data_IF_110675580438
#
_entry.id   IF_110675580438
#
_cell.length_a   1.000
_cell.length_b   1.000
_cell.length_c   1.000
_cell.angle_alpha   90.00
_cell.angle_beta   90.00
_cell.angle_gamma   90.00
#
_symmetry.space_group_name_H-M   'P 1'
#
loop_
_entity.id
_entity.type
_entity.pdbx_description
1 polymer ?
#
# COMPACT_ATOMS: atom_id res chain seq x y z
N UNK A 1 10.71 5.42 66.80
CA UNK A 1 10.43 5.12 67.64
C UNK A 1 11.23 3.62 66.35
N UNK A 2 12.40 3.48 66.45
CA UNK A 2 13.51 2.55 67.25
C UNK A 2 12.89 1.01 66.82
N UNK A 3 13.55 -0.11 66.12
CA UNK A 3 14.96 -0.80 66.77
C UNK A 3 15.58 -1.81 65.56
N UNK A 4 16.51 -1.10 64.67
CA UNK A 4 17.59 -1.85 64.61
C UNK A 4 17.91 -3.40 65.51
N UNK A 5 18.35 -4.17 64.43
CA UNK A 5 19.30 -5.57 65.53
C UNK A 5 19.85 -6.26 63.80
N UNK A 6 20.82 -6.08 63.72
CA UNK A 6 22.75 -6.39 63.82
C UNK A 6 22.83 -7.95 63.74
N UNK A 7 23.54 -8.13 62.16
CA UNK A 7 24.11 -9.05 62.45
C UNK A 7 24.82 -10.09 62.97
N UNK A 8 25.38 -11.53 62.26
CA UNK A 8 26.13 -12.31 62.98
C UNK A 8 26.36 -13.10 61.40
N UNK A 9 27.83 -12.69 61.54
CA UNK A 9 28.69 -13.46 59.96
C UNK A 9 29.64 -13.97 60.78
N UNK A 10 29.34 -15.58 60.05
CA UNK A 10 30.12 -16.97 60.10
C UNK A 10 31.22 -17.03 58.87
N UNK A 11 32.12 -17.32 58.98
CA UNK A 11 33.49 -17.16 57.58
C UNK A 11 33.86 -18.59 57.82
N UNK A 12 33.27 -19.57 56.88
CA UNK A 12 33.69 -20.59 56.99
C UNK A 12 34.96 -20.65 55.70
N UNK A 13 35.73 -20.38 55.13
CA UNK A 13 36.61 -20.60 54.24
C UNK A 13 36.22 -22.81 53.70
N UNK A 14 36.08 -22.28 52.53
CA UNK A 14 36.89 -23.94 51.81
C UNK A 14 37.01 -24.01 50.45
N UNK A 15 37.88 -24.34 49.79
CA UNK A 15 38.36 -24.07 48.71
C UNK A 15 38.02 -25.16 48.10
N UNK A 16 37.17 -25.42 47.37
CA UNK A 16 37.00 -26.19 46.10
C UNK A 16 36.83 -25.63 45.00
N UNK A 17 37.80 -25.66 44.19
CA UNK A 17 38.52 -25.22 42.58
C UNK A 17 37.48 -26.49 42.24
N UNK A 18 36.23 -26.04 41.35
CA UNK A 18 35.94 -26.62 40.25
C UNK A 18 35.87 -25.89 38.92
N UNK A 19 36.76 -26.33 38.46
CA UNK A 19 36.94 -25.68 36.99
C UNK A 19 35.81 -25.79 36.53
N UNK A 20 34.60 -25.05 36.34
CA UNK A 20 33.67 -24.80 35.41
C UNK A 20 34.33 -24.44 34.03
N UNK A 21 34.61 -25.54 33.42
CA UNK A 21 34.62 -24.56 31.98
C UNK A 21 33.32 -23.37 31.59
N UNK A 22 33.49 -22.71 30.77
CA UNK A 22 33.03 -21.78 29.95
C UNK A 22 32.67 -22.67 29.08
N UNK A 23 31.44 -23.43 28.88
CA UNK A 23 31.23 -23.56 27.39
C UNK A 23 31.03 -22.55 26.91
N UNK A 24 30.97 -22.47 25.60
CA UNK A 24 31.23 -21.22 24.51
C UNK A 24 29.74 -21.41 24.35
N UNK A 25 29.24 -19.59 24.81
CA UNK A 25 27.50 -19.83 24.67
C UNK A 25 27.63 -19.91 23.04
N UNK A 26 26.85 -20.93 22.72
CA UNK A 26 26.40 -21.22 21.30
C UNK A 26 25.51 -20.06 20.82
N UNK A 27 25.57 -19.22 20.15
CA UNK A 27 24.68 -18.61 19.73
C UNK A 27 24.18 -18.34 18.35
N UNK A 28 22.85 -19.06 18.66
CA UNK A 28 22.24 -19.55 17.39
C UNK A 28 21.68 -18.64 17.07
N UNK A 29 21.88 -18.44 15.51
CA UNK A 29 21.12 -17.62 15.03
C UNK A 29 19.72 -18.12 14.04
N UNK A 30 19.19 -18.34 14.22
CA UNK A 30 17.72 -18.17 13.58
C UNK A 30 17.38 -17.01 12.60
N UNK A 31 17.25 -16.58 11.06
CA UNK A 31 16.89 -15.44 10.72
C UNK A 31 15.84 -16.00 9.01
N UNK A 32 14.61 -15.28 9.39
CA UNK A 32 13.81 -15.64 7.92
C UNK A 32 14.32 -13.84 7.03
N UNK A 33 14.17 -14.36 5.80
CA UNK A 33 13.97 -13.18 4.66
C UNK A 33 12.83 -12.71 4.46
N UNK A 34 12.11 -13.40 4.66
CA UNK A 34 10.79 -12.36 5.18
C UNK A 34 9.90 -12.69 6.76
N UNK A 35 9.26 -12.17 7.19
CA UNK A 35 8.62 -12.19 7.88
C UNK A 35 6.67 -12.15 7.97
N UNK A 36 6.66 -12.38 7.10
CA UNK A 36 5.33 -11.72 6.06
C UNK A 36 5.39 -12.23 4.64
N UNK A 37 4.18 -12.67 4.48
CA UNK A 37 4.05 -13.04 3.37
C UNK A 37 2.20 -12.39 3.06
N UNK A 38 2.34 -11.49 1.86
CA UNK A 38 1.59 -10.75 1.76
C UNK A 38 0.19 -11.56 0.46
N UNK A 39 -0.46 -12.04 -0.15
CA UNK A 39 -1.03 -13.31 -1.04
C UNK A 39 -2.25 -12.76 -1.87
N UNK A 40 -2.64 -12.84 -2.80
CA UNK A 40 -3.86 -12.16 -3.27
C UNK A 40 -4.56 -13.59 -3.25
N UNK A 41 -6.25 -13.92 -3.60
CA UNK A 41 -6.89 -14.65 -3.81
C UNK A 41 -6.13 -15.87 -4.48
N UNK A 42 -5.43 -15.63 -5.44
CA UNK A 42 -4.84 -17.13 -6.00
C UNK A 42 -4.13 -17.43 -5.51
N UNK A 43 -3.96 -18.76 -6.19
CA UNK A 43 -3.52 -20.18 -5.85
C UNK A 43 -1.71 -19.93 -6.32
N UNK A 44 -1.06 -19.55 -5.32
CA UNK A 44 0.21 -19.24 -5.69
C UNK A 44 1.26 -19.68 -4.76
N UNK A 45 2.74 -19.37 -5.02
CA UNK A 45 3.87 -19.65 -4.21
C UNK A 45 4.91 -18.84 -4.24
N UNK A 46 5.50 -18.98 -2.69
CA UNK A 46 6.86 -17.85 -2.46
C UNK A 46 8.00 -18.57 -1.97
N UNK A 47 9.37 -18.13 -2.45
CA UNK A 47 9.95 -18.44 -1.59
C UNK A 47 10.87 -17.80 -0.68
N UNK A 48 11.16 -18.47 0.64
CA UNK A 48 11.83 -17.53 1.35
C UNK A 48 13.09 -18.58 2.48
N UNK A 49 13.71 -17.78 2.15
CA UNK A 49 14.93 -18.09 3.08
C UNK A 49 15.31 -18.54 4.42
N UNK A 50 15.54 -19.68 4.75
CA UNK A 50 15.85 -19.95 5.91
C UNK A 50 17.59 -19.68 6.07
N UNK A 51 17.77 -18.83 7.27
CA UNK A 51 19.17 -18.64 7.47
C UNK A 51 19.71 -19.70 9.03
N UNK A 52 20.02 -20.61 9.09
CA UNK A 52 20.58 -20.94 10.67
C UNK A 52 21.21 -22.04 10.19
N UNK A 53 22.52 -22.28 11.44
CA UNK A 53 23.80 -23.28 11.01
C UNK A 53 22.86 -24.40 12.28
N UNK A 54 21.69 -24.46 12.01
CA UNK A 54 21.23 -25.97 12.84
C UNK A 54 20.27 -26.44 11.69
N UNK A 55 19.80 -27.75 11.83
CA UNK A 55 18.87 -28.41 11.41
C UNK A 55 17.34 -27.75 11.92
N UNK A 56 16.38 -27.83 11.17
CA UNK A 56 15.07 -26.82 11.10
C UNK A 56 13.91 -28.26 11.10
N UNK A 57 12.52 -27.41 11.15
CA UNK A 57 11.31 -28.18 11.10
C UNK A 57 10.47 -27.00 10.85
N UNK A 58 9.84 -27.09 9.40
CA UNK A 58 8.76 -26.00 9.40
C UNK A 58 7.58 -26.41 9.30
N UNK A 59 6.42 -26.50 9.97
CA UNK A 59 4.98 -26.64 9.95
C UNK A 59 4.00 -25.61 10.24
N UNK A 60 3.33 -26.05 9.35
CA UNK A 60 1.63 -24.95 9.82
C UNK A 60 0.64 -25.38 10.08
N UNK A 61 -0.30 -24.85 11.03
CA UNK A 61 -1.37 -25.56 10.72
C UNK A 61 -2.97 -24.98 10.49
N UNK A 62 -2.78 -24.71 9.01
CA UNK A 62 -3.58 -24.51 8.08
C UNK A 62 -3.27 -25.42 6.95
N UNK A 63 -4.67 -25.77 6.51
CA UNK A 63 -4.86 -26.97 5.41
C UNK A 63 -4.39 -25.94 4.33
N UNK A 64 -5.00 -24.80 4.17
CA UNK A 64 -4.76 -23.80 2.84
C UNK A 64 -3.10 -23.56 2.81
N UNK A 65 -2.08 -23.56 3.25
CA UNK A 65 -1.05 -23.23 3.62
C UNK A 65 -0.07 -24.71 3.48
N UNK A 66 1.16 -24.61 2.54
CA UNK A 66 1.96 -25.73 2.33
C UNK A 66 3.06 -25.25 2.59
N UNK A 67 4.29 -25.83 2.63
CA UNK A 67 5.66 -25.18 2.91
C UNK A 67 6.52 -26.47 2.68
N UNK A 68 7.23 -26.54 1.80
CA UNK A 68 8.37 -27.40 1.26
C UNK A 68 9.61 -26.95 0.66
N UNK A 69 11.10 -27.54 1.38
CA UNK A 69 10.91 -28.98 2.42
C UNK A 69 10.35 -28.28 3.49
N UNK A 70 9.40 -28.93 4.46
CA UNK A 70 9.31 -29.26 5.49
C UNK A 70 10.38 -29.20 6.54
N UNK A 71 11.76 -29.68 6.27
CA UNK A 71 12.37 -29.44 7.31
C UNK A 71 14.03 -29.55 6.60
N UNK A 72 15.14 -29.00 7.11
CA UNK A 72 16.37 -29.07 6.29
C UNK A 72 17.60 -28.41 7.34
N UNK A 73 18.83 -28.72 7.01
CA UNK A 73 20.07 -28.74 7.87
C UNK A 73 20.58 -27.11 7.35
N UNK A 74 21.27 -26.30 8.08
CA UNK A 74 21.68 -25.33 7.98
C UNK A 74 20.94 -23.93 6.68
N UNK A 75 21.25 -23.33 6.21
CA UNK A 75 20.57 -22.04 5.49
C UNK A 75 20.20 -22.82 3.97
N UNK A 76 18.20 -23.10 4.11
CA UNK A 76 18.03 -23.30 2.71
C UNK A 76 17.07 -22.21 1.93
N UNK A 77 16.33 -22.38 1.35
CA UNK A 77 15.07 -21.93 0.73
C UNK A 77 13.63 -23.07 0.49
N UNK A 78 12.79 -22.44 1.21
CA UNK A 78 11.64 -23.06 1.21
C UNK A 78 10.56 -22.28 0.28
N UNK A 79 9.45 -23.03 0.11
CA UNK A 79 8.52 -23.02 -1.11
C UNK A 79 7.67 -22.40 0.10
N UNK A 80 6.41 -21.32 0.10
CA UNK A 80 5.36 -21.56 1.09
C UNK A 80 4.27 -21.19 -0.28
N UNK A 81 3.58 -22.09 0.06
CA UNK A 81 2.48 -22.21 -1.57
C UNK A 81 0.72 -21.73 -0.74
N UNK A 82 0.46 -21.24 -0.97
CA UNK A 82 -1.57 -20.92 -0.79
C UNK A 82 -2.28 -21.77 -2.11
N UNK A 83 -3.49 -22.07 -1.64
CA UNK A 83 -4.48 -22.75 -2.46
C UNK A 83 -5.47 -21.60 -2.73
N UNK A 84 -6.39 -20.95 -3.75
CA UNK A 84 -7.31 -20.34 -3.63
C UNK A 84 -8.22 -19.97 -2.68
N UNK A 85 -8.30 -18.61 -2.61
CA UNK A 85 -9.03 -18.24 -1.11
C UNK A 85 -10.55 -17.92 -1.89
N UNK A 86 -11.24 -18.99 -1.60
CA UNK A 86 -12.85 -18.81 -2.34
C UNK A 86 -13.67 -18.52 -0.94
N UNK A 87 -13.06 -18.09 0.23
CA UNK A 87 -14.16 -18.04 1.34
C UNK A 87 -14.75 -16.45 1.94
N UNK A 88 -14.52 -15.82 0.86
CA UNK A 88 -15.62 -14.72 0.98
C UNK A 88 -14.73 -13.43 1.57
N UNK A 89 -13.77 -13.68 2.42
CA UNK A 89 -12.67 -12.67 3.57
C UNK A 89 -11.40 -13.37 3.14
N UNK A 90 -10.76 -12.53 3.63
CA UNK A 90 -9.74 -12.60 4.24
C UNK A 90 -8.73 -13.40 4.75
N UNK A 91 -7.87 -14.29 4.97
CA UNK A 91 -7.55 -15.35 5.90
C UNK A 91 -5.70 -15.22 6.51
N UNK A 92 -5.81 -15.94 7.56
CA UNK A 92 -4.55 -15.69 8.07
C UNK A 92 -4.18 -16.79 8.17
N UNK A 93 -3.19 -17.48 8.92
CA UNK A 93 -2.11 -18.39 8.92
C UNK A 93 -0.63 -18.09 9.57
N UNK A 94 -0.39 -18.82 9.71
CA UNK A 94 1.32 -18.78 9.96
C UNK A 94 2.28 -20.17 9.74
N UNK A 95 3.63 -20.04 9.12
CA UNK A 95 4.46 -21.00 9.05
C UNK A 95 5.79 -20.81 10.43
N UNK A 96 5.39 -22.08 11.09
CA UNK A 96 6.55 -22.01 12.57
C UNK A 96 7.92 -22.87 12.10
N UNK A 97 8.70 -22.15 11.91
CA UNK A 97 10.32 -22.58 11.92
C UNK A 97 10.73 -22.69 13.19
N UNK A 98 11.36 -24.19 13.55
CA UNK A 98 11.53 -24.41 15.07
C UNK A 98 12.77 -25.20 14.39
N UNK A 99 13.74 -24.73 14.96
CA UNK A 99 15.31 -25.48 15.55
C UNK A 99 15.48 -25.99 16.97
N UNK A 100 16.74 -26.05 17.36
CA UNK A 100 16.94 -27.31 18.78
C UNK A 100 16.39 -25.98 19.66
N UNK A 101 17.12 -24.44 19.38
CA UNK A 101 16.96 -23.29 20.53
C UNK A 101 16.22 -22.54 20.02
N UNK A 102 16.04 -22.48 19.04
CA UNK A 102 14.69 -20.78 18.58
C UNK A 102 13.83 -21.62 17.95
N UNK A 103 12.56 -20.45 17.70
CA UNK A 103 11.40 -20.57 17.07
C UNK A 103 11.00 -19.45 16.38
N UNK A 104 10.87 -19.28 15.18
CA UNK A 104 10.28 -18.10 14.33
C UNK A 104 8.98 -18.59 13.95
N UNK A 105 8.37 -17.42 13.85
CA UNK A 105 7.16 -17.53 12.79
C UNK A 105 7.38 -16.77 11.10
N UNK A 106 6.74 -17.05 10.38
CA UNK A 106 6.36 -16.84 9.32
C UNK A 106 4.45 -16.31 8.99
N UNK A 107 4.46 -15.28 9.00
CA UNK A 107 3.09 -14.94 9.10
C UNK A 107 2.64 -15.06 7.32
N UNK A 108 1.10 -15.53 7.31
CA UNK A 108 1.01 -15.61 5.75
C UNK A 108 -0.42 -15.11 5.61
N UNK A 109 -0.63 -14.37 5.06
CA UNK A 109 -2.15 -13.13 4.70
C UNK A 109 -2.80 -13.72 3.15
N UNK A 110 -3.62 -13.90 3.16
CA UNK A 110 -3.89 -14.19 1.97
C UNK A 110 -5.58 -13.37 1.78
N UNK A 111 -5.50 -12.31 0.29
CA UNK A 111 -6.91 -12.02 0.74
C UNK A 111 -7.84 -11.81 -0.60
N UNK A 112 -8.65 -11.24 -0.33
CA UNK A 112 -9.70 -11.70 -1.50
C UNK A 112 -9.21 -10.67 -3.18
N UNK A 113 -8.35 -10.12 -3.08
CA UNK A 113 -7.67 -9.18 -3.90
C UNK A 113 -7.63 -9.58 -5.14
N UNK A 114 -7.89 -9.74 -6.36
CA UNK A 114 -7.73 -9.93 -7.30
C UNK A 114 -7.58 -9.29 -8.48
N UNK A 115 -6.48 -9.36 -9.94
CA UNK A 115 -6.45 -8.57 -10.93
C UNK A 115 -6.55 -6.99 -10.58
N UNK A 116 -5.90 -6.77 -9.59
CA UNK A 116 -5.48 -5.44 -9.22
C UNK A 116 -6.41 -4.61 -8.40
N UNK A 117 -7.87 -5.19 -8.12
CA UNK A 117 -8.59 -4.54 -7.26
C UNK A 117 -8.94 -5.31 -5.69
N UNK A 118 -9.21 -4.38 -4.69
CA UNK A 118 -9.84 -4.27 -3.40
C UNK A 118 -10.79 -4.79 -3.89
N UNK A 119 -11.23 -6.20 -3.29
CA UNK A 119 -12.67 -6.58 -3.79
C UNK A 119 -13.39 -6.35 -2.25
N UNK A 120 -13.42 -4.92 -1.71
CA UNK A 120 -14.31 -4.46 -0.70
C UNK A 120 -15.22 -3.26 -1.25
N UNK A 121 -16.18 -3.38 -1.53
CA UNK A 121 -17.30 -2.07 -2.24
C UNK A 121 -17.12 -0.72 -1.35
N UNK A 122 -17.11 0.52 -2.27
CA UNK A 122 -17.02 1.89 -1.71
C UNK A 122 -17.96 2.60 -2.63
N UNK A 123 -18.83 3.06 -1.98
CA UNK A 123 -19.97 4.07 -2.09
C UNK A 123 -19.79 4.96 -2.80
N UNK A 124 -20.10 5.62 -4.00
CA UNK A 124 -19.76 6.70 -4.49
C UNK A 124 -21.32 7.61 -5.27
N UNK A 125 -22.40 6.82 -4.89
CA UNK A 125 -23.20 7.34 -4.94
C UNK A 125 -24.73 6.82 -4.40
N UNK A 126 -25.37 7.11 -4.14
CA UNK A 126 -26.35 6.05 -3.64
C UNK A 126 -27.14 5.34 -4.02
N UNK A 127 -26.51 4.49 -5.55
CA UNK A 127 -26.79 3.77 -5.78
C UNK A 127 -25.24 2.92 -7.07
N UNK A 128 -24.30 3.72 -6.48
CA UNK A 128 -23.08 2.93 -7.31
C UNK A 128 -22.04 3.02 -6.41
N UNK A 129 -21.17 1.73 -6.69
CA UNK A 129 -20.15 1.26 -5.61
C UNK A 129 -18.92 1.05 -6.69
N UNK A 130 -18.05 1.12 -6.09
CA UNK A 130 -16.54 0.84 -6.53
C UNK A 130 -15.86 0.01 -6.04
N UNK A 131 -14.89 -0.74 -6.78
CA UNK A 131 -13.51 -1.09 -5.77
C UNK A 131 -12.55 -0.28 -6.31
N UNK A 132 -11.53 -0.27 -5.53
CA UNK A 132 -10.30 0.28 -5.43
C UNK A 132 -9.13 -0.20 -6.31
N UNK A 133 -8.03 0.21 -6.66
CA UNK A 133 -7.22 -0.23 -7.23
C UNK A 133 -6.32 -0.76 -5.84
N UNK A 134 -5.33 -1.97 -5.71
CA UNK A 134 -4.11 -2.60 -5.14
C UNK A 134 -3.70 -1.48 -4.40
N UNK A 135 -3.27 -0.36 -5.05
CA UNK A 135 -1.94 0.67 -5.07
C UNK A 135 -2.44 1.74 -6.17
N UNK A 136 -1.24 3.25 -5.93
CA UNK A 136 -1.66 4.31 -7.02
C UNK A 136 -0.78 3.65 -8.35
N UNK A 137 -1.53 4.41 -9.72
CA UNK A 137 -0.91 4.63 -10.80
C UNK A 137 0.41 4.89 -10.71
N UNK A 138 1.09 3.56 -11.09
CA UNK A 138 2.69 3.97 -12.09
C UNK A 138 3.16 3.99 -13.61
N UNK A 139 3.91 4.52 -13.90
CA UNK A 139 4.44 4.40 -15.34
C UNK A 139 5.64 4.38 -15.64
N UNK A 140 6.14 3.29 -16.00
CA UNK A 140 7.54 3.32 -16.64
C UNK A 140 7.91 3.59 -18.16
N UNK A 141 7.97 4.95 -18.49
CA UNK A 141 8.48 5.16 -19.68
C UNK A 141 9.08 4.66 -20.96
N UNK A 142 10.40 3.96 -20.41
CA UNK A 142 11.39 3.32 -21.26
C UNK A 142 10.30 2.01 -22.00
N UNK A 143 9.92 1.53 -21.37
CA UNK A 143 8.93 0.33 -21.73
C UNK A 143 7.36 0.75 -22.06
N UNK A 144 6.79 1.98 -21.93
CA UNK A 144 5.71 1.96 -22.08
C UNK A 144 4.83 1.39 -20.78
N UNK A 145 5.11 0.86 -19.62
CA UNK A 145 4.33 -0.15 -19.00
C UNK A 145 3.70 0.97 -17.94
N UNK A 146 2.17 0.26 -17.83
CA UNK A 146 1.39 0.98 -16.31
C UNK A 146 0.70 -0.19 -15.81
N UNK A 147 1.04 0.00 -14.99
CA UNK A 147 0.68 -1.26 -13.70
C UNK A 147 0.28 -0.20 -11.90
N UNK A 148 -0.06 -0.94 -11.30
CA UNK A 148 -0.48 -0.46 -10.03
C UNK A 148 0.51 -0.83 -9.32
N UNK A 149 1.19 0.23 -7.81
CA UNK A 149 2.23 0.00 -7.26
C UNK A 149 1.90 -1.50 -6.56
N UNK A 150 2.54 -2.07 -6.04
CA UNK A 150 2.78 -3.53 -5.49
C UNK A 150 2.09 -3.28 -4.21
N UNK A 151 2.52 -2.34 -3.13
CA UNK A 151 2.31 -2.21 -1.67
C UNK A 151 1.09 -0.82 -2.00
N UNK A 152 0.17 -0.22 -0.71
CA UNK A 152 -0.18 0.99 -1.21
C UNK A 152 0.60 1.70 -0.78
N UNK A 153 1.40 1.19 0.31
CA UNK A 153 2.21 2.61 0.97
C UNK A 153 3.43 3.03 -0.04
N UNK A 154 3.56 2.18 -1.04
CA UNK A 154 4.63 2.64 -2.20
C UNK A 154 4.73 3.99 -2.73
N UNK A 155 5.23 4.81 -2.43
CA UNK A 155 5.13 6.23 -2.71
C UNK A 155 6.52 6.29 -3.94
N UNK A 156 6.69 7.18 -4.72
CA UNK A 156 8.03 7.11 -5.56
C UNK A 156 8.42 8.75 -5.09
N UNK A 157 7.79 9.23 -4.65
CA UNK A 157 7.97 10.46 -3.95
C UNK A 157 9.45 10.97 -4.65
N UNK A 158 10.70 11.88 -4.18
CA UNK A 158 11.20 12.49 -4.90
C UNK A 158 12.11 12.09 -6.18
N UNK A 159 11.92 10.57 -6.40
CA UNK A 159 12.40 10.36 -7.24
C UNK A 159 11.40 10.65 -8.91
N UNK A 160 10.36 10.85 -8.35
CA UNK A 160 9.55 11.69 -9.50
C UNK A 160 10.10 12.63 -10.44
N UNK A 161 11.41 13.12 -9.71
CA UNK A 161 11.99 14.12 -10.46
C UNK A 161 12.65 14.47 -11.79
N UNK A 162 13.19 12.59 -11.92
CA UNK A 162 13.84 11.69 -13.09
C UNK A 162 12.81 11.91 -14.14
N UNK A 163 12.04 12.27 -14.06
CA UNK A 163 10.88 12.24 -15.24
C UNK A 163 11.43 12.73 -16.90
N UNK A 164 11.56 11.70 -17.74
CA UNK A 164 11.66 11.40 -18.96
C UNK A 164 10.81 10.73 -19.82
N UNK A 165 11.18 10.44 -21.24
CA UNK A 165 10.54 9.99 -22.04
C UNK A 165 11.54 8.63 -22.26
N UNK A 166 12.34 8.30 -21.35
CA UNK A 166 13.79 7.10 -21.04
C UNK A 166 14.02 6.66 -19.96
N UNK A 167 13.25 7.27 -19.34
CA UNK A 167 13.48 6.45 -17.67
C UNK A 167 12.97 5.08 -17.26
N UNK A 168 14.09 5.07 -16.69
CA UNK A 168 13.99 3.27 -16.99
C UNK A 168 13.19 3.19 -15.12
N UNK A 169 13.16 4.39 -14.35
CA UNK A 169 12.12 4.19 -12.99
C UNK A 169 11.06 4.26 -13.39
N UNK A 170 10.13 3.74 -12.52
CA UNK A 170 9.00 4.40 -11.91
C UNK A 170 8.43 5.86 -11.73
N UNK A 171 7.33 6.31 -12.24
CA UNK A 171 7.10 7.49 -11.93
C UNK A 171 5.04 7.44 -11.51
N UNK A 172 4.80 8.28 -10.67
CA UNK A 172 3.15 8.18 -10.21
C UNK A 172 2.75 9.51 -9.73
N UNK A 173 3.60 10.66 -10.03
CA UNK A 173 3.10 11.95 -10.14
C UNK A 173 2.67 12.48 -11.98
N UNK A 174 1.43 12.25 -11.89
CA UNK A 174 1.23 12.76 -13.59
C UNK A 174 0.25 14.08 -14.15
N UNK A 175 0.84 14.64 -14.67
CA UNK A 175 0.18 16.12 -15.32
C UNK A 175 -1.64 15.19 -15.67
N UNK A 176 -2.58 16.53 -15.90
CA UNK A 176 -3.57 16.01 -15.80
C UNK A 176 -4.02 15.37 -17.45
N UNK A 177 -4.86 14.23 -17.83
CA UNK A 177 -4.65 13.38 -19.07
C UNK A 177 -3.85 13.53 -19.56
N UNK A 178 -2.82 12.50 -18.99
CA UNK A 178 -1.56 12.32 -19.73
C UNK A 178 -1.80 10.76 -19.85
N UNK A 179 -2.76 10.21 -20.40
CA UNK A 179 -2.64 8.96 -20.32
C UNK A 179 -2.16 8.50 -22.00
N UNK A 180 -1.49 9.12 -22.52
CA UNK A 180 -1.21 9.23 -23.87
C UNK A 180 -2.09 8.88 -25.25
N UNK A 181 -3.43 9.31 -25.02
CA UNK A 181 -4.25 9.34 -26.22
C UNK A 181 -4.12 10.58 -26.43
N UNK A 182 -4.08 10.90 -28.16
CA UNK A 182 -3.77 11.96 -28.89
C UNK A 182 -4.65 13.13 -28.63
N UNK A 183 -5.75 13.07 -28.33
CA UNK A 183 -6.93 14.24 -27.84
C UNK A 183 -7.00 14.47 -25.92
N UNK A 184 -6.18 13.79 -25.55
CA UNK A 184 -5.44 14.16 -24.42
C UNK A 184 -4.76 15.50 -23.98
N UNK A 185 -3.97 15.60 -23.15
CA UNK A 185 -2.78 16.14 -22.60
C UNK A 185 -1.87 16.41 -24.11
N UNK A 186 -2.54 17.07 -25.20
CA UNK A 186 -1.75 17.56 -27.06
C UNK A 186 -0.83 16.56 -27.41
N UNK A 187 0.37 17.32 -26.78
CA UNK A 187 1.66 16.36 -27.60
C UNK A 187 2.46 15.40 -26.50
N UNK A 188 1.81 15.80 -25.12
CA UNK A 188 2.52 15.61 -24.04
C UNK A 188 2.24 14.50 -23.36
N UNK A 189 3.06 13.32 -22.68
CA UNK A 189 2.77 11.92 -22.51
C UNK A 189 3.30 11.85 -20.81
N UNK A 190 2.55 10.56 -20.04
CA UNK A 190 2.92 10.92 -18.69
C UNK A 190 4.01 11.51 -18.01
N UNK A 191 5.19 11.55 -18.57
CA UNK A 191 6.36 12.06 -18.72
C UNK A 191 6.57 13.64 -18.68
N UNK A 192 5.35 14.15 -19.29
CA UNK A 192 5.80 15.67 -19.70
C UNK A 192 6.17 16.00 -18.30
N UNK A 193 6.89 17.42 -18.48
CA UNK A 193 7.13 18.34 -17.36
C UNK A 193 6.99 19.93 -17.85
N UNK A 194 5.99 19.81 -19.05
CA UNK A 194 5.66 21.38 -19.15
C UNK A 194 4.79 21.70 -18.14
N UNK A 195 5.13 23.23 -18.18
CA UNK A 195 4.54 24.00 -17.13
C UNK A 195 3.05 24.87 -17.57
N UNK A 196 2.95 24.82 -18.92
CA UNK A 196 2.42 25.58 -19.73
C UNK A 196 0.57 25.18 -19.52
N UNK A 197 -0.07 25.78 -18.80
CA UNK A 197 -1.66 25.09 -18.49
C UNK A 197 -2.58 24.80 -19.80
N UNK A 198 -2.36 25.10 -21.21
CA UNK A 198 -2.59 25.32 -22.50
C UNK A 198 -2.41 23.68 -23.06
N UNK A 199 -1.45 23.12 -22.60
CA UNK A 199 -0.71 21.74 -23.36
C UNK A 199 -1.63 20.51 -22.42
N UNK A 200 -2.34 20.60 -21.44
CA UNK A 200 -3.11 19.64 -20.78
C UNK A 200 -4.83 20.01 -21.14
N UNK A 201 -5.31 20.58 -22.03
CA UNK A 201 -6.41 21.16 -22.41
C UNK A 201 -7.26 19.88 -23.16
N UNK A 202 -7.53 19.12 -22.94
CA UNK A 202 -8.16 17.52 -23.55
C UNK A 202 -9.42 18.10 -24.92
N UNK A 203 -8.87 17.65 -25.75
CA UNK A 203 -9.30 18.65 -27.01
C UNK A 203 -9.33 19.52 -27.76
N UNK A 204 -7.80 20.53 -27.08
CA UNK A 204 -7.91 21.49 -27.15
C UNK A 204 -8.73 22.33 -26.59
N UNK A 205 -9.94 22.50 -25.48
CA UNK A 205 -10.94 23.43 -25.06
C UNK A 205 -10.40 22.68 -23.22
N UNK A 206 -10.61 24.29 -22.71
CA UNK A 206 -9.93 23.92 -21.30
C UNK A 206 -11.24 23.45 -20.00
N UNK A 207 -12.52 23.49 -21.09
CA UNK A 207 -13.99 22.76 -19.89
C UNK A 207 -14.32 21.54 -20.55
N UNK A 208 -12.98 20.67 -20.78
CA UNK A 208 -13.72 19.24 -21.24
C UNK A 208 -13.04 18.36 -20.15
N UNK A 209 -13.86 17.16 -19.96
CA UNK A 209 -13.59 16.15 -18.30
C UNK A 209 -12.73 15.10 -19.20
N UNK A 210 -12.53 14.29 -18.65
CA UNK A 210 -12.09 13.09 -18.81
C UNK A 210 -12.90 11.80 -19.08
N UNK A 211 -14.13 12.31 -19.39
CA UNK A 211 -15.58 11.25 -19.49
C UNK A 211 -16.19 11.61 -21.23
N UNK A 212 -16.83 10.51 -21.44
CA UNK A 212 -17.53 10.96 -22.98
C UNK A 212 -16.39 11.17 -24.18
N UNK A 213 -16.91 11.80 -25.18
CA UNK A 213 -15.92 11.59 -26.08
C UNK A 213 -14.32 12.05 -25.57
N UNK A 214 -13.95 12.33 -24.68
CA UNK A 214 -12.77 12.65 -23.89
C UNK A 214 -12.43 11.41 -23.35
N UNK A 215 -13.22 10.68 -22.62
CA UNK A 215 -13.07 8.85 -22.04
C UNK A 215 -11.65 8.63 -21.97
N UNK A 216 -11.15 8.43 -23.35
CA UNK A 216 -9.74 7.72 -23.61
C UNK A 216 -8.74 8.57 -22.84
N UNK A 217 -8.98 10.07 -21.96
CA UNK A 217 -7.92 10.62 -21.83
C UNK A 217 -7.32 10.11 -20.69
N UNK A 218 -8.74 9.51 -19.61
CA UNK A 218 -8.45 8.92 -18.32
C UNK A 218 -7.53 7.54 -18.61
N UNK A 219 -6.47 7.40 -18.26
CA UNK A 219 -5.45 6.36 -17.55
C UNK A 219 -5.77 5.35 -17.99
N UNK A 220 -6.84 4.85 -17.27
CA UNK A 220 -7.38 3.56 -16.87
C UNK A 220 -8.60 2.72 -17.91
N UNK A 221 -8.94 3.94 -18.40
CA UNK A 221 -9.71 3.73 -19.83
C UNK A 221 -9.06 3.43 -21.12
N UNK A 222 -8.25 4.04 -21.24
CA UNK A 222 -7.30 4.18 -21.99
C UNK A 222 -6.19 2.76 -22.25
N UNK A 223 -5.72 2.52 -21.07
CA UNK A 223 -4.36 1.78 -21.13
C UNK A 223 -5.00 0.51 -20.12
N UNK A 224 -4.13 -0.58 -20.99
CA UNK A 224 -3.77 -1.68 -19.71
C UNK A 224 -3.26 -1.48 -18.71
N UNK A 225 -3.40 -2.48 -17.91
CA UNK A 225 -2.67 -1.87 -16.43
C UNK A 225 -1.80 -3.20 -16.02
N UNK A 226 -0.93 -3.29 -16.47
CA UNK A 226 -0.72 -4.84 -16.33
C UNK A 226 -0.48 -5.79 -14.72
N UNK A 227 -0.74 -5.46 -13.94
CA UNK A 227 -1.40 -6.45 -12.32
C UNK A 227 -2.89 -5.62 -12.68
N UNK A 228 -3.14 -5.26 -12.84
CA UNK A 228 -4.83 -4.35 -13.08
C UNK A 228 -5.83 -5.29 -13.41
N UNK A 229 -5.39 -7.07 -14.54
CA UNK A 229 -6.21 -7.47 -15.23
C UNK A 229 -5.82 -7.42 -17.01
N UNK A 230 -4.44 -6.86 -17.24
CA UNK A 230 -4.05 -6.03 -18.53
C UNK A 230 -4.79 -6.35 -19.70
N UNK A 231 -5.83 -5.33 -19.44
CA UNK A 231 -7.22 -5.06 -20.29
C UNK A 231 -7.72 -3.29 -19.70
N UNK A 232 -7.87 -2.80 -21.19
CA UNK A 232 -8.11 -1.03 -21.18
C UNK A 232 -9.38 -1.08 -20.81
N UNK A 233 -10.10 0.08 -20.19
CA UNK A 233 -11.44 0.13 -19.96
C UNK A 233 -11.65 -0.20 -18.88
N UNK A 234 -10.91 -1.39 -18.23
CA UNK A 234 -11.92 -1.87 -16.87
C UNK A 234 -11.41 -0.92 -15.73
N UNK A 235 -10.72 0.38 -15.75
CA UNK A 235 -10.44 0.63 -14.58
C UNK A 235 -10.43 2.54 -15.02
N UNK A 236 -11.24 3.29 -14.41
CA UNK A 236 -11.12 4.93 -14.56
C UNK A 236 -10.76 5.79 -13.22
N UNK A 237 -10.39 6.84 -13.25
CA UNK A 237 -10.43 7.54 -12.15
C UNK A 237 -12.23 8.35 -11.37
N UNK A 238 -12.52 8.54 -10.26
CA UNK A 238 -13.26 9.47 -9.89
C UNK A 238 -13.56 10.83 -10.74
N UNK A 239 -15.15 10.43 -10.14
CA UNK A 239 -15.30 12.20 -10.70
C UNK A 239 -15.34 13.06 -9.81
N UNK A 240 -15.23 14.28 -9.34
CA UNK A 240 -15.59 15.17 -8.35
C UNK A 240 -16.86 14.89 -7.67
N UNK A 241 -17.69 14.67 -8.02
CA UNK A 241 -18.98 13.86 -7.08
C UNK A 241 -19.18 12.95 -6.74
N UNK A 242 -18.15 11.97 -7.20
CA UNK A 242 -17.89 10.33 -6.78
C UNK A 242 -17.05 10.52 -5.76
N UNK A 243 -16.22 11.49 -5.31
CA UNK A 243 -15.00 12.29 -4.63
C UNK A 243 -15.66 12.33 -3.37
N UNK A 244 -17.13 13.59 -3.94
CA UNK A 244 -17.44 14.22 -2.39
C UNK A 244 -18.36 13.46 -1.78
N UNK A 245 -19.05 12.15 -2.75
CA UNK A 245 -19.63 11.11 -1.88
C UNK A 245 -19.36 10.47 -1.03
N UNK A 246 -18.36 9.86 -1.68
CA UNK A 246 -17.22 9.38 -0.98
C UNK A 246 -16.30 9.36 0.61
N UNK A 247 -16.61 10.60 0.79
CA UNK A 247 -15.69 11.35 1.33
C UNK A 247 -17.07 11.91 2.63
N UNK A 248 -17.51 12.77 1.97
CA UNK A 248 -18.72 13.79 2.88
C UNK A 248 -19.93 12.98 3.41
N UNK A 249 -20.82 11.93 2.48
CA UNK A 249 -21.85 12.19 1.86
C UNK A 249 -21.94 10.83 2.29
N UNK A 250 -21.40 9.75 1.76
CA UNK A 250 -22.06 8.29 2.30
C UNK A 250 -22.01 7.83 3.50
N UNK A 251 -23.00 7.16 4.03
CA UNK A 251 -23.49 6.78 5.74
C UNK A 251 -21.94 6.57 6.23
N UNK A 252 -22.09 7.50 7.51
CA UNK A 252 -21.04 7.41 8.24
C UNK A 252 -19.05 7.92 7.47
N UNK A 253 -19.44 8.18 6.50
CA UNK A 253 -18.51 8.93 5.51
C UNK A 253 -17.76 9.25 6.69
N UNK A 254 -17.19 10.11 7.54
CA UNK A 254 -16.77 11.02 8.37
C UNK A 254 -15.63 10.11 9.60
N UNK A 255 -16.75 8.64 9.97
CA UNK A 255 -16.56 7.54 10.82
C UNK A 255 -15.33 6.51 9.83
N UNK A 256 -15.09 6.37 8.14
CA UNK A 256 -14.76 5.35 7.27
C UNK A 256 -13.30 6.19 6.90
N UNK A 257 -12.79 7.44 7.98
CA UNK A 257 -11.81 7.76 7.44
C UNK A 257 -10.21 8.37 8.34
N UNK A 258 -9.34 8.49 8.26
CA UNK A 258 -8.45 8.89 9.41
C UNK A 258 -7.41 9.06 8.53
N UNK A 259 -6.26 9.96 9.15
CA UNK A 259 -5.21 9.90 9.17
C UNK A 259 -3.93 8.61 9.64
N UNK A 260 -2.96 8.51 9.17
CA UNK A 260 -2.02 7.52 9.62
C UNK A 260 -0.55 7.31 8.78
N UNK A 261 0.13 6.68 9.47
CA UNK A 261 1.70 6.44 8.91
C UNK A 261 1.45 4.49 8.72
N UNK A 262 1.68 4.39 7.67
CA UNK A 262 1.59 2.75 7.26
C UNK A 262 3.05 2.42 6.83
N UNK A 263 3.75 1.52 7.45
CA UNK A 263 5.20 1.36 7.31
C UNK A 263 6.14 2.73 7.62
N UNK A 264 5.84 3.54 7.75
CA UNK A 264 6.40 5.06 8.08
C UNK A 264 6.07 5.82 7.23
N UNK A 265 5.12 5.25 6.01
CA UNK A 265 4.52 6.50 5.00
C UNK A 265 3.33 7.08 5.54
N UNK A 266 3.71 8.55 5.98
CA UNK A 266 2.45 9.04 5.92
C UNK A 266 0.89 9.36 4.90
N UNK A 267 0.15 9.43 5.06
CA UNK A 267 -1.44 9.35 4.68
C UNK A 267 -2.40 9.20 4.93
N UNK A 268 -3.63 8.91 4.44
CA UNK A 268 -4.85 8.89 4.70
C UNK A 268 -5.34 7.63 4.44
N UNK A 269 -6.19 6.76 5.51
CA UNK A 269 -6.69 5.38 5.08
C UNK A 269 -8.58 5.71 5.16
N UNK A 270 -8.98 4.71 4.17
CA UNK A 270 -10.36 5.18 3.91
C UNK A 270 -10.74 3.47 4.24
N UNK A 271 -11.50 3.68 4.69
CA UNK A 271 -12.46 2.06 5.05
C UNK A 271 -13.70 2.03 4.43
N UNK A 272 -14.13 0.42 3.87
CA UNK A 272 -15.25 0.54 3.01
C UNK A 272 -16.42 0.74 3.55
N UNK A 273 -17.41 0.70 3.24
CA UNK A 273 -18.66 0.73 3.89
C UNK A 273 -19.31 -0.39 4.67
N UNK A 274 -18.95 -1.22 4.70
CA UNK A 274 -19.06 -2.82 5.85
C UNK A 274 -17.87 -2.99 6.21
N UNK A 275 -16.83 -1.66 7.19
CA UNK A 275 -15.83 -1.84 7.74
C UNK A 275 -16.41 -2.68 8.57
N UNK A 276 -15.32 -3.71 9.44
CA UNK A 276 -15.39 -4.15 10.52
C UNK A 276 -13.69 -4.29 10.78
N UNK A 277 -13.34 -3.61 12.06
CA UNK A 277 -11.72 -3.48 12.31
C UNK A 277 -11.44 -5.35 12.66
N UNK A 278 -9.99 -5.66 12.24
CA UNK A 278 -9.63 -7.08 12.39
C UNK A 278 -9.32 -7.32 13.57
N UNK A 279 -8.91 -8.54 14.19
CA UNK A 279 -8.93 -8.71 15.68
C UNK A 279 -7.67 -7.98 16.22
N UNK A 280 -7.51 -6.91 17.37
CA UNK A 280 -6.30 -6.49 17.83
C UNK A 280 -6.14 -5.45 16.74
N UNK A 281 -6.69 -4.93 15.89
CA UNK A 281 -6.71 -3.32 15.32
C UNK A 281 -7.58 -2.39 16.26
N UNK A 282 -6.89 -1.69 16.03
CA UNK A 282 -8.11 -0.05 16.67
C UNK A 282 -7.63 0.93 15.24
N UNK A 283 -8.53 1.79 15.04
CA UNK A 283 -8.59 2.93 14.05
C UNK A 283 -9.38 4.28 14.95
N UNK A 284 -8.41 4.89 14.98
CA UNK A 284 -8.83 6.38 15.21
C UNK A 284 -9.39 7.01 13.92
N UNK A 285 -10.91 7.45 13.78
CA UNK A 285 -11.13 8.10 12.82
C UNK A 285 -10.85 9.50 12.80
N UNK A 286 -11.40 10.20 11.44
CA UNK A 286 -10.67 11.90 11.65
C UNK A 286 -9.09 12.29 11.12
N UNK A 287 -9.03 13.13 10.78
CA UNK A 287 -7.91 13.54 10.21
C UNK A 287 -7.11 14.49 11.09
N UNK A 288 -6.78 14.26 12.42
CA UNK A 288 -6.40 15.24 13.68
C UNK A 288 -4.38 15.32 13.24
N UNK A 289 -3.72 14.15 12.55
CA UNK A 289 -2.41 14.16 12.34
C UNK A 289 -1.96 12.69 12.20
N UNK A 290 -1.08 12.54 11.32
CA UNK A 290 -0.42 11.71 10.38
C UNK A 290 0.15 10.11 11.78
N UNK A 291 0.76 10.81 12.64
CA UNK A 291 0.62 9.98 14.05
C UNK A 291 -0.73 9.38 15.14
N UNK A 292 -1.64 9.85 14.57
CA UNK A 292 -2.89 9.18 15.62
C UNK A 292 -2.87 7.46 14.83
N UNK A 293 -2.73 6.97 13.83
CA UNK A 293 -2.70 5.70 13.98
C UNK A 293 -1.33 5.68 12.80
N UNK A 294 -0.36 4.03 13.44
CA UNK A 294 0.37 4.27 13.01
C UNK A 294 0.82 2.59 12.72
N UNK A 295 0.40 2.09 11.68
CA UNK A 295 0.67 0.77 11.33
C UNK A 295 1.80 0.06 11.12
N UNK A 296 2.25 -0.98 11.67
CA UNK A 296 3.54 -2.06 10.48
C UNK A 296 2.94 -2.44 10.19
N UNK A 297 3.58 -3.11 9.20
CA UNK A 297 3.36 -4.08 7.28
C UNK A 297 2.40 -4.91 8.12
N UNK A 298 2.53 -5.91 9.04
CA UNK A 298 1.54 -6.70 9.30
C UNK A 298 0.04 -6.11 9.69
N UNK A 299 0.11 -5.20 10.62
CA UNK A 299 -1.37 -4.44 10.88
C UNK A 299 -1.90 -3.92 9.59
N UNK A 300 -1.36 -3.36 9.05
CA UNK A 300 -1.54 -2.85 7.94
C UNK A 300 -2.28 -4.03 6.16
N UNK A 301 -1.66 -5.14 6.57
CA UNK A 301 -2.17 -6.29 6.08
C UNK A 301 -3.73 -6.62 6.19
N UNK A 302 -3.26 -6.34 7.45
CA UNK A 302 -4.83 -7.19 8.40
C UNK A 302 -5.98 -5.63 7.84
N UNK A 303 -5.58 -4.78 7.77
CA UNK A 303 -6.66 -3.99 7.28
C UNK A 303 -7.21 -3.58 5.84
N UNK A 304 -5.91 -3.94 5.09
CA UNK A 304 -5.96 -4.39 3.40
C UNK A 304 -6.84 -5.20 3.09
N UNK A 305 -6.18 -6.21 4.20
CA UNK A 305 -7.54 -7.96 3.45
C UNK A 305 -8.64 -7.73 4.18
N UNK A 306 -9.16 -6.77 5.03
CA UNK A 306 -10.36 -6.48 5.29
C UNK A 306 -10.99 -4.76 4.35
N UNK A 307 -10.00 -4.56 3.44
CA UNK A 307 -10.66 -3.97 2.52
C UNK A 307 -10.18 -2.55 2.55
N UNK A 308 -9.51 -2.27 3.94
CA UNK A 308 -9.14 -0.67 4.07
C UNK A 308 -8.38 -0.11 2.60
N UNK A 309 -8.21 1.17 2.61
CA UNK A 309 -7.53 1.61 1.03
C UNK A 309 -6.54 2.54 1.89
N UNK A 310 -5.10 2.66 1.41
CA UNK A 310 -4.24 3.81 1.92
C UNK A 310 -4.07 4.69 0.75
N UNK A 311 -4.14 5.92 1.00
CA UNK A 311 -3.36 6.77 0.54
C UNK A 311 -2.20 8.03 0.66
N UNK A 312 -0.91 7.24 0.03
CA UNK A 312 0.14 8.16 0.80
C UNK A 312 0.30 9.58 -0.17
N UNK A 313 0.56 9.87 0.93
CA UNK A 313 1.50 11.64 0.27
C UNK A 313 2.46 11.66 -0.11
N UNK A 314 2.36 11.55 -1.10
CA UNK A 314 3.55 11.43 -2.69
C UNK A 314 3.97 12.98 -2.64
N UNK A 315 3.32 13.93 -2.00
CA UNK A 315 3.45 15.41 -2.65
C UNK A 315 3.11 15.91 -3.89
N UNK A 316 3.41 16.57 -4.55
CA UNK A 316 3.26 17.25 -5.84
C UNK A 316 4.64 17.77 -6.66
N UNK A 317 4.16 17.30 -7.98
CA UNK A 317 5.39 17.45 -9.20
C UNK A 317 4.52 19.32 -10.00
N UNK A 318 5.75 20.27 -9.66
CA UNK A 318 5.30 21.27 -11.07
C UNK A 318 6.99 21.10 -12.01
N UNK A 319 6.27 21.10 -13.02
CA UNK A 319 7.41 20.80 -14.08
C UNK A 319 8.39 19.49 -13.48
N UNK A 320 9.59 19.49 -13.34
CA UNK A 320 10.44 18.62 -12.67
C UNK A 320 10.81 18.50 -11.22
N UNK A 321 10.31 19.52 -10.38
CA UNK A 321 10.38 19.76 -9.09
C UNK A 321 9.32 19.04 -8.29
N UNK A 322 9.91 18.08 -7.02
CA UNK A 322 8.79 17.71 -6.44
C UNK A 322 9.25 18.03 -4.84
N UNK A 323 7.80 17.95 -4.49
CA UNK A 323 7.60 18.99 -3.02
C UNK A 323 6.45 18.54 -2.17
N UNK A 324 6.69 18.30 -1.05
CA UNK A 324 6.06 18.00 0.43
C UNK A 324 5.96 16.61 0.46
N UNK A 325 6.98 15.90 -0.36
CA UNK A 325 6.61 14.44 -0.34
C UNK A 325 6.32 14.16 1.74
N UNK A 326 5.80 13.08 1.89
CA UNK A 326 5.30 12.69 3.22
C UNK A 326 4.71 13.90 4.32
N UNK A 327 4.21 14.77 3.47
CA UNK A 327 3.20 16.09 4.06
C UNK A 327 2.35 16.45 3.23
N UNK A 328 2.07 16.36 2.15
CA UNK A 328 0.66 16.41 1.11
C UNK A 328 0.67 14.86 0.21
N UNK A 329 -0.96 14.57 0.29
CA UNK A 329 -1.13 13.88 -0.52
C UNK A 329 -2.31 14.68 -1.77
N UNK A 330 -2.10 14.24 -2.92
CA UNK A 330 -3.18 15.03 -3.82
C UNK A 330 -3.24 13.97 -4.63
N UNK A 331 -4.43 13.43 -5.38
CA UNK A 331 -5.50 12.63 -5.98
C UNK A 331 -6.29 13.43 -7.00
N UNK A 332 -5.73 13.41 -8.34
CA UNK A 332 -6.55 13.38 -9.61
C UNK A 332 -7.85 13.13 -9.35
N UNK A 333 -9.58 14.02 -9.86
CA UNK A 333 -10.33 13.62 -10.30
C UNK A 333 -10.56 13.64 -11.89
N UNK A 334 -11.74 13.23 -12.44
CA UNK A 334 -11.65 13.26 -14.32
C UNK A 334 -12.80 14.07 -14.46
N UNK A 335 -12.70 15.23 -13.41
CA UNK A 335 -13.66 16.31 -13.80
C UNK A 335 -13.25 17.92 -13.71
N UNK A 336 -13.17 18.17 -14.88
CA UNK A 336 -12.61 20.09 -14.78
C UNK A 336 -13.43 20.88 -14.27
N UNK A 337 -12.81 22.03 -14.57
CA UNK A 337 -13.65 23.50 -14.16
C UNK A 337 -13.07 24.43 -14.62
N UNK A 338 -13.23 24.72 -15.54
CA UNK A 338 -12.65 25.85 -16.46
C UNK A 338 -11.37 25.58 -16.80
N UNK A 339 -10.56 26.57 -16.26
CA UNK A 339 -8.52 26.15 -16.95
C UNK A 339 -8.38 25.39 -15.69
N UNK A 340 -8.94 25.06 -14.86
CA UNK A 340 -8.50 23.70 -13.38
C UNK A 340 -9.07 22.88 -13.72
N UNK A 341 -8.60 21.82 -13.09
CA UNK A 341 -9.24 20.65 -12.56
C UNK A 341 -9.41 19.82 -11.03
N UNK A 342 -10.44 19.32 -10.50
CA UNK A 342 -10.68 19.09 -9.31
C UNK A 342 -9.89 17.72 -9.12
N UNK A 343 -9.40 17.81 -7.62
CA UNK A 343 -8.37 17.07 -7.28
C UNK A 343 -8.91 16.72 -6.06
N UNK A 344 -8.94 15.46 -5.24
CA UNK A 344 -8.84 15.41 -3.27
C UNK A 344 -7.86 15.54 -3.34
N UNK A 345 -7.21 16.48 -2.13
CA UNK A 345 -6.46 16.51 -1.41
C UNK A 345 -5.88 16.57 0.20
N UNK A 346 -4.83 16.11 0.75
CA UNK A 346 -5.11 16.10 2.14
C UNK A 346 -3.74 16.68 2.79
N UNK A 347 -3.99 16.85 4.12
CA UNK A 347 -2.42 17.53 4.85
C UNK A 347 -2.97 16.90 6.43
N UNK A 348 -1.58 16.72 6.87
CA UNK A 348 -1.64 16.28 8.22
C UNK A 348 -3.48 15.89 9.10
N UNK A 349 -4.20 17.00 9.08
CA UNK A 349 -4.86 17.01 9.62
C UNK A 349 -6.23 17.04 9.01
N UNK A 350 -6.57 16.87 8.00
CA UNK A 350 -7.96 17.66 7.11
C UNK A 350 -7.81 16.60 5.69
N UNK A 351 -8.59 16.50 5.25
CA UNK A 351 -8.90 16.00 3.57
C UNK A 351 -9.83 16.92 2.91
N UNK A 352 -9.67 17.40 1.77
CA UNK A 352 -10.31 18.82 1.11
C UNK A 352 -11.05 17.67 -0.42
N UNK A 353 -12.27 18.06 -0.63
CA UNK A 353 -12.40 18.03 -1.94
C UNK A 353 -12.74 19.27 -3.00
N UNK A 354 -12.31 20.24 -2.19
CA UNK A 354 -12.79 21.96 -3.21
C UNK A 354 -11.16 22.21 -3.41
N UNK A 355 -10.28 21.45 -3.73
CA UNK A 355 -9.09 21.47 -4.16
C UNK A 355 -9.38 21.76 -6.02
N UNK A 356 -8.93 22.81 -6.75
CA UNK A 356 -8.90 23.23 -7.82
C UNK A 356 -7.77 23.65 -8.44
N UNK A 357 -6.92 23.32 -9.22
CA UNK A 357 -5.37 24.10 -9.69
C UNK A 357 -5.27 23.49 -11.14
N UNK A 358 -3.94 23.97 -11.60
CA UNK A 358 -3.47 24.02 -12.96
C UNK A 358 -3.09 22.47 -13.35
N UNK A 359 -3.48 21.88 -14.50
CA UNK A 359 -3.90 20.76 -15.31
C UNK A 359 -1.94 20.28 -15.27
N UNK A 360 -1.24 20.95 -15.45
CA UNK A 360 0.42 20.69 -15.55
C UNK A 360 0.97 20.04 -14.53
N UNK A 361 0.13 20.40 -12.95
CA UNK A 361 0.75 19.92 -11.97
C UNK A 361 0.66 18.68 -11.77
N UNK A 362 1.74 17.47 -11.73
CA UNK A 362 1.93 15.94 -11.30
C UNK A 362 1.38 15.67 -10.07
N UNK A 363 0.34 15.19 -10.00
CA UNK A 363 -0.37 14.39 -8.88
C UNK A 363 -0.33 12.72 -8.77
N UNK A 364 -0.89 12.02 -7.90
CA UNK A 364 -1.14 10.53 -7.73
C UNK A 364 -2.84 10.65 -8.29
N UNK A 365 -2.83 9.45 -9.30
CA UNK A 365 -3.82 8.89 -9.69
C UNK A 365 -4.41 7.58 -8.99
N UNK A 366 -5.01 7.25 -8.55
CA UNK A 366 -5.90 6.54 -7.42
C UNK A 366 -7.06 5.49 -8.23
N UNK A 367 -7.27 4.85 -9.28
CA UNK A 367 -8.34 4.25 -9.66
C UNK A 367 -8.88 3.36 -9.65
N UNK A 368 -10.37 3.52 -9.71
CA UNK A 368 -11.36 2.92 -9.45
C UNK A 368 -11.78 1.83 -10.69
N UNK A 369 -13.01 0.63 -10.54
CA UNK A 369 -13.37 -0.53 -11.18
C UNK A 369 -14.95 -0.69 -10.89
N UNK A 370 -16.25 -0.02 -11.57
CA UNK A 370 -17.47 0.09 -11.20
C UNK A 370 -17.90 -2.12 -10.82
N UNK A 371 -18.87 -1.93 -9.75
CA UNK A 371 -19.49 -3.68 -9.43
C UNK A 371 -19.94 -3.82 -10.52
#
# INVERSE_FOLDING_TARGET
MKLLRSLIILSIAGEMLTACGDEPEVTVSLKLSKRELILNKTAQSKVVTITTSESWVAETPADWLLVSPSSGDGTETVTVSVTENDQGGARESYVKITTKYKAMQLVVLQSTNENGAIQTPFSVSADKQVYFSQGNLQYQARTGTWRFAENQYDAIGNDNVNISSSYNGWIDLFGWATSGWNSGANEYQPYSTSTNPTDYYVGGEKTNSLMGEYANSDWGVYNKISNGGDQAGLWRTLTNEEWMYLLFERDDAILLQGSATVNGVPGIILLPDNWTAPEGITFKTGTNGYDDNIYTIVDWCRMEAYGAVFFPAVGVRDGSNVEDVGYFGSYWSSSSWDEYTYYMYFFDNTVYMDGYDRRYQGRSVRLVRDL
#
